data_IF_955127067234
#
_entry.id   IF_955127067234
#
_cell.length_a   1.000
_cell.length_b   1.000
_cell.length_c   1.000
_cell.angle_alpha   90.00
_cell.angle_beta   90.00
_cell.angle_gamma   90.00
#
_symmetry.space_group_name_H-M   'P 1'
#
loop_
_entity.id
_entity.type
_entity.pdbx_description
1 polymer ?
#
# COMPACT_ATOMS: atom_id res chain seq x y z
N UNK A 1 -43.04 22.94 -13.96
CA UNK A 1 -42.43 22.42 -12.89
C UNK A 1 -40.78 21.40 -13.18
N UNK A 2 -39.98 22.84 -13.26
CA UNK A 2 -38.60 22.32 -13.19
C UNK A 2 -37.49 22.48 -11.85
N UNK A 3 -37.55 20.68 -11.95
CA UNK A 3 -36.77 20.71 -10.42
C UNK A 3 -35.08 21.00 -11.44
N UNK A 4 -34.59 22.15 -10.25
CA UNK A 4 -33.14 22.29 -10.17
C UNK A 4 -32.40 21.29 -10.01
N UNK A 5 -31.42 20.65 -10.50
CA UNK A 5 -30.57 19.68 -10.57
C UNK A 5 -29.09 20.59 -9.67
N UNK A 6 -29.45 20.12 -8.51
CA UNK A 6 -28.26 20.46 -7.32
C UNK A 6 -26.98 19.68 -7.84
N UNK A 7 -26.25 19.98 -8.49
CA UNK A 7 -24.82 19.21 -9.02
C UNK A 7 -23.89 20.25 -8.24
N UNK A 8 -23.47 19.73 -6.65
CA UNK A 8 -22.85 20.26 -5.60
C UNK A 8 -21.85 20.09 -6.57
N UNK A 9 -20.87 21.33 -6.76
CA UNK A 9 -19.27 21.56 -6.90
C UNK A 9 -18.50 20.47 -5.73
N UNK A 10 -18.28 19.61 -6.02
CA UNK A 10 -17.37 19.48 -4.86
C UNK A 10 -15.70 19.92 -5.28
N UNK A 11 -15.41 21.13 -4.22
CA UNK A 11 -13.92 22.43 -4.40
C UNK A 11 -13.14 20.30 -4.19
N UNK A 12 -12.07 20.23 -5.46
CA UNK A 12 -11.19 19.24 -5.32
C UNK A 12 -10.15 20.09 -4.19
N UNK A 13 -9.98 19.15 -3.09
CA UNK A 13 -8.91 19.18 -1.93
C UNK A 13 -7.80 18.86 -1.67
N UNK A 14 -7.33 17.72 -2.63
CA UNK A 14 -6.33 17.10 -3.08
C UNK A 14 -4.99 18.10 -3.46
N UNK A 15 -4.09 17.88 -3.27
CA UNK A 15 -2.69 18.34 -3.92
C UNK A 15 -1.97 17.38 -4.35
N UNK A 16 -1.47 17.46 -5.88
CA UNK A 16 -0.06 16.84 -6.36
C UNK A 16 1.21 17.55 -6.61
N UNK A 17 2.14 17.01 -5.88
CA UNK A 17 3.37 17.37 -5.98
C UNK A 17 4.84 16.39 -6.33
N UNK A 18 5.37 16.78 -7.07
CA UNK A 18 6.60 16.31 -7.37
C UNK A 18 7.35 15.48 -6.23
N UNK A 19 8.98 14.93 -6.04
CA UNK A 19 9.24 14.33 -4.74
C UNK A 19 10.23 15.88 -4.28
N UNK A 20 10.40 16.60 -4.87
CA UNK A 20 11.23 17.91 -4.76
C UNK A 20 9.98 18.95 -4.10
N UNK A 21 8.81 19.00 -4.41
CA UNK A 21 7.81 19.95 -3.89
C UNK A 21 7.46 18.84 -2.31
N UNK A 22 7.54 17.89 -2.10
CA UNK A 22 6.63 16.93 -1.27
C UNK A 22 8.22 17.04 -0.02
N UNK A 23 9.24 17.37 -0.53
CA UNK A 23 10.69 17.53 0.15
C UNK A 23 10.60 18.93 0.72
N UNK A 24 10.41 19.96 -0.22
CA UNK A 24 9.81 21.17 0.46
C UNK A 24 9.08 21.02 1.38
N UNK A 25 7.33 21.03 1.40
CA UNK A 25 6.74 20.89 2.17
C UNK A 25 6.91 20.16 4.09
N UNK A 26 7.93 18.59 3.34
CA UNK A 26 8.66 18.88 4.81
C UNK A 26 9.12 19.70 5.43
N UNK A 27 9.92 20.29 4.45
CA UNK A 27 11.03 20.97 5.29
C UNK A 27 10.63 22.32 6.25
N UNK A 28 9.55 22.84 5.29
CA UNK A 28 8.36 23.99 5.85
C UNK A 28 7.84 23.25 7.31
N UNK A 29 7.00 22.38 7.11
CA UNK A 29 6.17 21.68 8.64
C UNK A 29 7.60 20.77 9.75
N UNK A 30 8.63 20.89 9.23
CA UNK A 30 9.76 20.35 10.07
C UNK A 30 9.40 18.85 10.28
N UNK A 31 9.02 18.12 8.83
CA UNK A 31 8.65 16.47 9.01
C UNK A 31 9.93 15.73 8.33
N UNK A 32 10.39 14.89 9.39
CA UNK A 32 11.78 14.61 9.16
C UNK A 32 11.31 13.29 7.90
N UNK A 33 10.78 12.43 8.11
CA UNK A 33 10.52 11.60 7.43
C UNK A 33 9.11 11.10 7.11
N UNK A 34 8.78 10.40 6.38
CA UNK A 34 7.26 9.96 5.70
C UNK A 34 7.40 8.69 5.60
N UNK A 35 6.06 7.80 5.08
CA UNK A 35 6.24 6.48 5.32
C UNK A 35 6.92 6.29 4.03
N UNK A 36 8.24 4.92 4.21
CA UNK A 36 8.98 4.35 3.37
C UNK A 36 8.49 4.10 2.10
N UNK A 37 7.45 3.67 1.87
CA UNK A 37 6.70 3.16 0.82
C UNK A 37 6.66 4.66 -0.08
N UNK A 38 6.60 5.88 0.01
CA UNK A 38 6.45 6.67 -1.03
C UNK A 38 7.99 7.13 -1.33
N UNK A 39 8.62 6.76 -1.10
CA UNK A 39 10.13 6.77 -0.96
C UNK A 39 10.73 8.35 -1.23
N UNK A 40 10.16 8.99 -0.29
CA UNK A 40 10.57 10.55 -0.10
C UNK A 40 11.95 10.15 0.24
N UNK A 41 12.63 12.22 -0.12
CA UNK A 41 13.75 12.33 0.25
C UNK A 41 13.48 12.40 1.99
N UNK A 42 14.63 11.85 3.33
CA UNK A 42 14.61 12.29 4.32
C UNK A 42 14.75 13.80 4.33
N UNK A 43 14.13 15.06 5.43
CA UNK A 43 14.70 16.28 6.04
C UNK A 43 15.47 15.97 6.61
N UNK A 44 16.47 16.80 7.04
CA UNK A 44 17.14 17.40 8.32
C UNK A 44 17.38 18.57 8.34
N UNK A 45 16.93 18.55 9.89
CA UNK A 45 16.84 20.26 10.07
C UNK A 45 17.91 21.04 9.77
N UNK A 46 17.47 22.08 9.34
CA UNK A 46 18.85 22.85 8.28
C UNK A 46 19.11 23.75 9.63
N UNK A 47 20.53 24.69 9.77
CA UNK A 47 20.56 25.73 10.87
C UNK A 47 19.22 27.05 10.92
N UNK A 48 19.22 27.18 9.55
CA UNK A 48 18.03 28.02 9.49
C UNK A 48 17.02 28.33 8.76
N UNK A 49 15.53 28.41 8.31
CA UNK A 49 14.72 28.15 7.55
C UNK A 49 14.74 29.53 6.57
N UNK A 50 15.99 30.63 6.59
CA UNK A 50 15.55 31.46 5.86
C UNK A 50 15.64 31.30 4.02
N UNK A 51 16.16 30.12 3.81
CA UNK A 51 16.52 29.80 2.50
C UNK A 51 15.28 29.03 2.03
N UNK A 52 14.04 28.64 2.95
CA UNK A 52 12.89 28.44 2.60
C UNK A 52 12.26 29.68 1.09
N UNK A 53 12.29 30.63 1.59
CA UNK A 53 11.82 31.98 0.63
C UNK A 53 12.54 31.74 -0.51
N UNK A 54 14.02 31.77 -0.18
CA UNK A 54 14.75 31.99 -1.94
C UNK A 54 14.24 30.57 -2.26
N UNK A 55 13.89 29.38 -2.14
CA UNK A 55 13.84 28.34 -2.93
C UNK A 55 13.19 28.07 -4.20
N UNK A 56 13.16 28.25 -5.13
CA UNK A 56 12.40 28.07 -6.71
C UNK A 56 11.04 27.60 -6.52
N UNK A 57 11.08 26.05 -5.97
CA UNK A 57 10.39 25.62 -5.45
C UNK A 57 9.05 26.23 -4.84
N UNK A 58 9.39 27.07 -3.97
CA UNK A 58 8.57 28.06 -3.41
C UNK A 58 7.24 28.97 -4.59
N UNK A 59 7.86 29.01 -5.19
CA UNK A 59 6.81 30.30 -6.19
C UNK A 59 5.92 28.92 -6.75
N UNK A 60 6.08 27.68 -7.11
CA UNK A 60 5.12 27.13 -7.81
C UNK A 60 4.27 26.41 -6.73
N UNK A 61 4.60 26.49 -5.54
CA UNK A 61 3.61 26.29 -4.16
C UNK A 61 2.89 27.17 -3.88
N UNK A 62 2.81 28.50 -4.21
CA UNK A 62 2.18 29.78 -4.03
C UNK A 62 1.54 29.62 -5.05
N UNK A 63 2.13 29.64 -6.35
CA UNK A 63 1.11 29.68 -7.44
C UNK A 63 -0.14 29.09 -7.36
N UNK A 64 0.13 27.28 -7.00
CA UNK A 64 -0.69 26.13 -6.44
C UNK A 64 -1.99 26.39 -5.28
N UNK A 65 -1.67 27.39 -4.91
CA UNK A 65 -2.27 27.81 -3.23
C UNK A 65 -1.86 26.82 -1.93
N UNK A 66 -0.79 26.15 -2.05
CA UNK A 66 -0.30 25.13 -1.06
C UNK A 66 0.65 25.84 -0.10
N UNK A 67 1.04 26.77 -0.09
CA UNK A 67 1.52 27.74 0.31
C UNK A 67 1.60 29.04 -0.14
N UNK A 68 1.91 30.49 1.17
CA UNK A 68 2.24 31.56 0.81
C UNK A 68 3.74 32.12 0.42
N UNK A 69 3.97 33.26 0.37
CA UNK A 69 4.83 34.00 -0.25
C UNK A 69 6.26 34.15 1.14
N UNK A 70 5.34 33.73 2.41
CA UNK A 70 6.01 33.65 3.36
C UNK A 70 6.75 32.11 3.43
N UNK A 71 6.60 31.14 3.02
CA UNK A 71 6.49 30.38 2.88
C UNK A 71 5.91 29.22 4.30
N UNK A 72 4.52 29.59 4.60
CA UNK A 72 3.42 29.07 5.11
C UNK A 72 2.13 28.15 4.37
N UNK A 73 2.33 27.07 4.93
CA UNK A 73 2.00 26.30 4.27
C UNK A 73 0.11 26.22 4.57
N UNK A 74 -0.87 26.31 3.39
CA UNK A 74 -2.05 25.85 4.34
C UNK A 74 -2.67 25.30 5.20
N UNK A 75 -3.60 25.91 5.88
CA UNK A 75 -3.84 24.91 7.40
C UNK A 75 -4.53 23.36 6.97
N UNK A 76 -5.27 23.13 6.25
CA UNK A 76 -5.60 22.20 5.95
C UNK A 76 -4.76 21.02 5.39
N UNK A 77 -3.49 21.44 4.34
CA UNK A 77 -2.32 20.58 4.22
C UNK A 77 -1.92 20.09 5.02
N UNK A 78 -1.11 21.04 6.15
CA UNK A 78 -0.28 21.46 7.35
C UNK A 78 -1.06 20.16 7.99
N UNK A 79 -2.56 20.18 8.45
CA UNK A 79 -3.31 18.57 8.91
C UNK A 79 -3.18 17.66 8.20
N UNK A 80 -2.95 17.51 7.06
CA UNK A 80 -2.87 15.91 6.69
C UNK A 80 -1.31 15.72 6.42
N UNK A 81 -0.71 16.50 6.34
CA UNK A 81 0.59 16.01 6.31
C UNK A 81 1.48 16.15 7.72
N UNK A 82 0.41 16.32 9.13
CA UNK A 82 0.82 16.21 10.14
C UNK A 82 0.30 14.57 10.37
N UNK A 83 -0.55 14.51 10.09
CA UNK A 83 -1.31 12.84 10.02
C UNK A 83 -0.06 11.57 9.70
N UNK A 84 0.10 12.42 8.01
CA UNK A 84 0.95 11.47 7.54
C UNK A 84 2.14 11.40 8.66
N UNK A 85 3.05 12.38 8.65
CA UNK A 85 3.95 12.41 9.89
C UNK A 85 4.21 11.96 11.02
N UNK A 86 3.40 11.39 11.79
CA UNK A 86 3.13 11.06 12.68
C UNK A 86 1.96 10.45 13.23
N UNK A 87 1.41 9.25 12.37
CA UNK A 87 0.22 8.01 12.70
C UNK A 87 0.28 7.18 14.07
N UNK A 88 -0.80 6.87 14.18
CA UNK A 88 -1.15 5.95 14.87
C UNK A 88 -0.97 4.47 14.37
N UNK A 89 -1.87 4.43 13.14
CA UNK A 89 -1.66 3.65 12.53
C UNK A 89 -1.69 4.44 10.80
N UNK A 90 -1.08 2.76 10.12
CA UNK A 90 -0.81 2.97 8.23
C UNK A 90 -1.50 1.77 7.97
N UNK A 91 -1.97 2.13 6.33
CA UNK A 91 -2.37 0.81 5.83
C UNK A 91 -1.64 1.32 4.38
N UNK A 92 -0.78 0.15 4.02
CA UNK A 92 -0.73 0.25 2.95
C UNK A 92 -1.33 -0.89 1.75
N UNK A 93 -0.86 -0.31 0.34
CA UNK A 93 -1.79 -0.47 -0.56
C UNK A 93 -0.98 -0.36 -1.83
N UNK A 94 -0.33 -1.40 -2.58
CA UNK A 94 0.48 -1.20 -3.89
C UNK A 94 -0.22 -2.21 -4.74
N UNK A 95 -0.43 -1.41 -5.77
CA UNK A 95 -0.71 -2.25 -7.09
C UNK A 95 0.25 -2.05 -8.50
N UNK A 96 0.25 -3.10 -8.75
CA UNK A 96 1.42 -2.95 -9.94
C UNK A 96 0.35 -3.48 -11.52
N UNK A 97 0.74 -2.92 -12.48
CA UNK A 97 -0.15 -3.56 -14.00
C UNK A 97 1.16 -5.25 -13.94
N UNK A 98 1.15 -6.25 -14.31
CA UNK A 98 2.15 -7.38 -14.34
C UNK A 98 2.66 -7.37 -12.70
N UNK A 99 4.05 -8.08 -12.83
CA UNK A 99 4.52 -8.82 -11.44
C UNK A 99 4.79 -7.68 -10.47
N UNK A 100 4.44 -7.70 -9.39
CA UNK A 100 5.11 -6.69 -7.98
C UNK A 100 6.90 -6.82 -7.96
N UNK A 101 7.48 -5.58 -8.37
CA UNK A 101 8.92 -5.42 -7.44
C UNK A 101 8.50 -4.86 -6.44
N UNK A 102 9.24 -5.46 -5.72
CA UNK A 102 8.87 -5.49 -4.17
C UNK A 102 10.35 -4.41 -3.73
N UNK A 103 11.30 -4.39 -4.31
CA UNK A 103 12.64 -4.17 -4.08
C UNK A 103 13.04 -3.61 -5.42
N UNK A 104 13.10 -2.01 -5.28
CA UNK A 104 13.41 -1.50 -6.88
C UNK A 104 15.32 -1.47 -6.64
N UNK A 105 15.65 -2.01 -7.76
CA UNK A 105 17.15 -1.78 -7.88
C UNK A 105 17.75 -0.11 -7.76
N UNK A 106 18.48 -0.09 -6.72
CA UNK A 106 19.42 1.08 -6.67
C UNK A 106 21.01 0.97 -7.64
N UNK A 107 20.86 1.35 -8.75
CA UNK A 107 22.11 1.87 -9.19
C UNK A 107 22.68 3.18 -8.42
N UNK A 108 24.39 2.83 -8.14
CA UNK A 108 25.34 3.74 -7.29
C UNK A 108 25.31 4.92 -8.25
N UNK A 109 25.90 4.93 -9.89
CA UNK A 109 26.10 5.84 -10.23
C UNK A 109 24.95 6.57 -11.15
N UNK A 110 23.39 6.12 -10.85
CA UNK A 110 22.46 6.80 -11.71
C UNK A 110 21.51 7.15 -10.27
N UNK A 111 21.26 8.48 -10.23
CA UNK A 111 20.95 9.09 -8.76
C UNK A 111 19.32 9.10 -9.31
N UNK A 112 18.75 8.62 -10.53
CA UNK A 112 17.47 8.85 -10.70
C UNK A 112 16.78 7.52 -9.87
N UNK A 113 17.79 6.63 -9.79
CA UNK A 113 17.09 4.93 -10.03
C UNK A 113 16.97 5.37 -8.01
N UNK A 114 17.74 6.17 -7.61
CA UNK A 114 17.69 6.11 -6.12
C UNK A 114 16.14 6.27 -5.12
N UNK A 115 15.46 6.91 -6.09
CA UNK A 115 14.43 7.17 -4.99
C UNK A 115 13.25 6.91 -5.94
N UNK A 116 13.27 5.70 -7.07
CA UNK A 116 12.29 5.83 -8.35
C UNK A 116 11.13 4.66 -7.98
N UNK A 117 10.11 4.66 -8.16
CA UNK A 117 9.26 3.74 -7.91
C UNK A 117 8.98 2.88 -9.61
N UNK A 118 8.94 1.74 -9.44
CA UNK A 118 8.37 1.47 -11.23
C UNK A 118 7.11 1.89 -11.56
N UNK A 119 6.97 2.30 -13.11
CA UNK A 119 6.26 3.14 -13.18
C UNK A 119 4.83 2.54 -13.61
N UNK A 120 5.02 1.17 -13.32
CA UNK A 120 3.50 0.23 -13.58
C UNK A 120 3.06 -0.07 -12.20
N UNK A 121 3.57 0.92 -11.00
CA UNK A 121 3.10 0.23 -10.06
C UNK A 121 3.10 2.10 -9.08
N UNK A 122 1.38 1.53 -8.19
CA UNK A 122 0.47 2.76 -7.74
C UNK A 122 0.88 2.15 -6.33
N UNK A 123 1.49 2.76 -5.46
CA UNK A 123 1.40 3.26 -3.86
C UNK A 123 0.75 4.04 -3.20
N UNK A 124 -0.13 3.58 -2.37
CA UNK A 124 -0.85 4.15 -1.20
C UNK A 124 -0.40 4.09 0.28
N UNK A 125 -0.61 5.24 0.99
CA UNK A 125 -0.56 5.26 2.32
C UNK A 125 -2.12 5.77 2.56
N UNK A 126 -2.66 4.84 3.64
CA UNK A 126 -3.90 5.59 4.53
C UNK A 126 -2.85 5.38 5.63
N UNK A 127 -2.95 6.71 6.40
CA UNK A 127 -2.55 7.05 7.59
C UNK A 127 -3.53 7.55 8.24
N UNK A 128 -3.93 7.32 9.47
CA UNK A 128 -4.80 8.06 10.68
C UNK A 128 -3.99 8.19 11.77
N UNK A 129 -4.35 9.50 12.70
CA UNK A 129 -3.78 10.07 13.96
C UNK A 129 -5.07 10.58 14.10
N UNK A 130 -5.30 10.36 15.68
CA UNK A 130 -6.51 10.91 16.86
C UNK A 130 -7.99 10.45 15.64
N UNK A 131 -8.05 9.51 15.00
CA UNK A 131 -9.34 9.70 14.10
C UNK A 131 -9.62 10.05 12.99
N UNK A 132 -8.30 11.06 12.67
CA UNK A 132 -8.48 11.58 11.38
C UNK A 132 -7.48 11.09 10.75
N UNK A 133 -7.96 10.73 9.34
CA UNK A 133 -7.59 9.72 8.22
C UNK A 133 -6.79 11.19 7.23
N UNK A 134 -5.69 10.32 6.77
CA UNK A 134 -5.29 11.25 5.26
C UNK A 134 -4.70 10.22 4.47
N UNK A 135 -4.56 10.85 3.03
CA UNK A 135 -4.08 9.50 1.75
C UNK A 135 -2.61 10.19 1.27
N UNK A 136 -1.73 9.31 0.98
CA UNK A 136 -0.57 9.97 0.15
C UNK A 136 -0.69 8.81 -0.91
N UNK A 137 -0.91 9.40 -2.35
CA UNK A 137 -0.80 7.88 -3.26
C UNK A 137 0.47 8.83 -4.44
N UNK A 138 1.83 7.50 -4.42
CA UNK A 138 2.64 7.89 -5.26
C UNK A 138 1.99 6.99 -6.65
N UNK A 139 2.56 8.18 -8.05
CA UNK A 139 3.15 7.04 -8.77
C UNK A 139 4.07 7.93 -9.63
N UNK A 140 4.81 7.05 -9.86
CA UNK A 140 6.10 7.38 -10.14
C UNK A 140 6.68 8.59 -9.30
N UNK A 141 6.59 9.63 -9.93
CA UNK A 141 7.38 10.65 -9.72
C UNK A 141 6.47 12.13 -8.35
N UNK A 142 5.37 11.14 -8.76
CA UNK A 142 4.29 12.64 -8.07
C UNK A 142 3.72 11.74 -6.97
N UNK A 143 3.42 12.42 -5.85
CA UNK A 143 2.28 12.31 -5.17
C UNK A 143 1.19 12.81 -4.56
N UNK A 144 0.37 12.80 -4.37
CA UNK A 144 -0.96 12.77 -4.33
C UNK A 144 -1.59 12.81 -2.66
N UNK A 145 -1.83 13.97 -2.08
CA UNK A 145 -2.16 14.07 -0.69
C UNK A 145 -3.20 14.55 -0.42
N UNK A 146 -4.82 13.54 0.13
CA UNK A 146 -5.57 14.67 0.63
C UNK A 146 -6.40 13.83 1.61
N UNK A 147 -7.22 14.22 2.11
CA UNK A 147 -7.89 13.54 3.30
C UNK A 147 -8.66 12.24 2.39
N UNK A 148 -8.76 11.36 3.83
CA UNK A 148 -9.20 10.04 3.44
C UNK A 148 -9.96 9.65 4.48
N UNK A 149 -11.58 10.69 4.75
CA UNK A 149 -13.32 10.43 5.31
C UNK A 149 -13.63 8.95 5.49
N UNK A 150 -13.78 7.79 6.37
CA UNK A 150 -14.37 6.73 6.58
C UNK A 150 -13.88 5.83 5.37
N UNK A 151 -12.70 5.45 6.56
CA UNK A 151 -11.57 4.75 6.17
C UNK A 151 -12.14 3.21 7.29
N UNK A 152 -13.45 2.78 6.79
CA UNK A 152 -13.71 0.84 7.50
C UNK A 152 -12.97 0.21 6.48
N UNK A 153 -13.35 -1.05 7.05
CA UNK A 153 -13.05 -1.95 6.15
C UNK A 153 -13.26 -2.23 5.05
N UNK A 154 -14.63 -1.87 4.63
CA UNK A 154 -15.38 -2.73 3.54
C UNK A 154 -15.23 -1.38 2.16
N UNK A 155 -15.17 -0.37 2.75
CA UNK A 155 -14.43 0.89 1.98
C UNK A 155 -12.80 0.71 1.12
N UNK A 156 -12.14 0.19 2.36
CA UNK A 156 -10.60 -0.46 2.16
C UNK A 156 -10.92 -1.90 1.00
N UNK A 157 -11.76 -2.62 1.41
CA UNK A 157 -12.15 -3.23 0.78
C UNK A 157 -12.47 -3.16 -0.61
N UNK A 158 -13.41 -1.97 -0.93
CA UNK A 158 -13.82 -1.38 -2.28
C UNK A 158 -12.41 -0.38 -2.74
N UNK A 159 -11.27 -0.14 -2.24
CA UNK A 159 -10.53 0.49 -2.36
C UNK A 159 -9.54 -0.33 -3.30
N UNK A 160 -9.09 -1.90 -2.61
CA UNK A 160 -8.26 -2.36 -3.01
C UNK A 160 -8.57 -2.86 -4.78
N UNK A 161 -9.88 -3.87 -4.54
CA UNK A 161 -10.25 -4.13 -5.83
C UNK A 161 -10.37 -3.22 -6.86
N UNK A 162 -10.61 -1.68 -6.39
CA UNK A 162 -10.54 -0.52 -7.55
C UNK A 162 -9.14 -0.60 -7.64
N UNK A 163 -8.72 -0.07 -7.37
CA UNK A 163 -7.66 -0.07 -7.33
C UNK A 163 -6.56 -0.97 -8.58
N UNK A 164 -6.81 -2.26 -8.37
CA UNK A 164 -6.22 -3.32 -9.04
C UNK A 164 -7.57 -3.66 -10.26
N UNK A 165 -8.26 -3.24 -10.50
CA UNK A 165 -9.26 -3.33 -11.58
C UNK A 165 -9.24 -1.88 -12.51
N UNK A 166 -8.38 -0.89 -11.78
CA UNK A 166 -7.85 0.39 -12.76
C UNK A 166 -7.31 -0.34 -13.62
N UNK A 167 -5.58 -1.66 -13.51
CA UNK A 167 -4.81 -1.96 -14.03
C UNK A 167 -5.06 -2.97 -14.92
N UNK A 168 -6.12 -4.07 -14.20
CA UNK A 168 -6.39 -5.30 -15.16
C UNK A 168 -7.69 -5.78 -14.19
N UNK A 169 -9.19 -5.76 -14.81
CA UNK A 169 -10.00 -6.00 -14.77
C UNK A 169 -10.01 -7.15 -14.80
N UNK A 170 -10.84 -8.31 -13.35
CA UNK A 170 -11.15 -9.56 -13.49
C UNK A 170 -11.88 -10.34 -12.52
N UNK A 171 -12.87 -11.13 -12.76
CA UNK A 171 -13.37 -11.97 -11.64
C UNK A 171 -12.74 -12.67 -10.65
N UNK A 172 -12.90 -13.09 -9.32
CA UNK A 172 -12.64 -14.18 -8.90
C UNK A 172 -12.62 -15.44 -8.82
N UNK A 173 -11.16 -16.16 -8.58
CA UNK A 173 -10.43 -17.31 -10.10
C UNK A 173 -11.87 -18.25 -9.08
N UNK A 174 -11.81 -19.49 -10.27
CA UNK A 174 -12.70 -20.59 -9.72
C UNK A 174 -12.17 -21.85 -9.11
N UNK A 175 -11.59 -21.84 -7.87
CA UNK A 175 -11.17 -22.74 -7.11
C UNK A 175 -11.60 -22.83 -6.00
N UNK A 176 -10.91 -23.82 -5.52
CA UNK A 176 -11.38 -24.42 -4.41
C UNK A 176 -10.77 -23.47 -3.31
N UNK A 177 -10.81 -22.78 -2.02
CA UNK A 177 -10.02 -22.38 -0.70
C UNK A 177 -8.94 -23.74 -0.28
N UNK A 178 -8.13 -23.59 -0.10
CA UNK A 178 -7.28 -24.42 0.59
C UNK A 178 -6.19 -23.72 1.55
N UNK A 179 -5.81 -24.50 2.50
CA UNK A 179 -4.64 -23.79 3.44
C UNK A 179 -3.30 -24.41 3.48
N UNK A 180 -2.40 -24.01 3.38
CA UNK A 180 -1.32 -24.74 3.41
C UNK A 180 -0.26 -24.21 4.31
N UNK A 181 0.72 -25.50 5.08
CA UNK A 181 1.81 -24.83 5.76
C UNK A 181 3.02 -23.76 5.48
N UNK A 182 2.83 -22.90 6.04
CA UNK A 182 3.66 -21.34 5.30
C UNK A 182 5.36 -21.68 4.54
N UNK A 183 5.77 -22.68 5.46
CA UNK A 183 7.16 -22.67 5.39
C UNK A 183 7.39 -23.95 4.11
N UNK A 184 5.88 -24.93 4.13
CA UNK A 184 6.09 -25.40 3.19
C UNK A 184 5.91 -25.16 1.42
N UNK A 185 4.66 -24.63 1.63
CA UNK A 185 4.57 -23.08 0.64
C UNK A 185 5.45 -22.21 0.15
N UNK A 186 6.78 -21.74 1.30
CA UNK A 186 8.05 -21.24 0.58
C UNK A 186 9.33 -21.99 0.47
N UNK A 187 8.93 -22.82 0.47
CA UNK A 187 9.99 -24.23 -0.25
C UNK A 187 9.52 -24.29 -1.44
N UNK A 188 8.11 -24.88 -1.92
CA UNK A 188 7.13 -24.79 -3.05
C UNK A 188 7.45 -23.43 -3.74
N UNK A 189 7.32 -22.39 -3.83
CA UNK A 189 7.47 -21.32 -4.14
C UNK A 189 9.09 -21.10 -4.83
N UNK A 190 10.32 -21.43 -3.79
CA UNK A 190 11.73 -21.09 -4.37
C UNK A 190 11.65 -22.25 -4.97
N UNK A 191 11.20 -23.61 -4.90
CA UNK A 191 11.32 -24.68 -6.02
C UNK A 191 10.92 -24.68 -7.96
N UNK A 192 10.00 -23.46 -7.59
CA UNK A 192 8.96 -23.24 -8.66
C UNK A 192 9.58 -22.30 -9.58
N UNK A 193 10.41 -21.17 -8.37
CA UNK A 193 11.37 -20.17 -9.30
C UNK A 193 12.33 -20.15 -10.24
N UNK A 194 13.12 -21.71 -9.43
CA UNK A 194 14.58 -22.03 -9.79
C UNK A 194 14.51 -23.16 -10.48
N UNK A 195 12.98 -23.60 -10.92
CA UNK A 195 13.05 -24.56 -11.97
C UNK A 195 12.94 -24.40 -13.57
N UNK A 196 14.27 -25.05 -14.25
CA UNK A 196 13.86 -24.87 -15.41
C UNK A 196 13.50 -25.46 -16.41
N UNK A 197 12.21 -26.22 -16.09
CA UNK A 197 10.92 -26.70 -16.64
C UNK A 197 9.69 -26.90 -16.25
N UNK A 198 8.54 -26.19 -16.94
CA UNK A 198 7.25 -26.18 -16.69
C UNK A 198 6.51 -27.42 -15.74
N UNK A 199 7.45 -28.59 -16.35
CA UNK A 199 6.62 -29.82 -15.53
C UNK A 199 7.45 -29.83 -14.07
N UNK A 200 7.99 -29.35 -13.67
CA UNK A 200 8.89 -29.45 -12.47
C UNK A 200 8.52 -28.38 -11.55
N UNK A 201 8.30 -26.78 -12.29
CA UNK A 201 7.40 -25.64 -11.66
C UNK A 201 6.55 -26.39 -11.01
N UNK A 202 5.65 -27.25 -11.93
CA UNK A 202 4.17 -27.72 -11.08
C UNK A 202 4.39 -28.63 -10.24
N UNK A 203 5.55 -29.75 -10.63
CA UNK A 203 5.26 -30.31 -9.23
C UNK A 203 5.67 -30.14 -7.72
N UNK A 204 6.45 -28.91 -7.51
CA UNK A 204 6.48 -28.59 -6.55
C UNK A 204 5.47 -28.16 -5.87
N UNK A 205 4.84 -27.51 -6.44
CA UNK A 205 3.24 -26.73 -6.22
C UNK A 205 2.20 -28.47 -5.82
N UNK A 206 2.43 -29.31 -6.14
CA UNK A 206 1.55 -30.79 -6.45
C UNK A 206 1.74 -31.24 -5.02
N UNK A 207 3.62 -31.46 -4.87
CA UNK A 207 3.58 -31.86 -3.80
C UNK A 207 3.07 -31.36 -2.09
N UNK A 208 2.34 -30.05 -2.34
CA UNK A 208 1.89 -29.22 -1.28
C UNK A 208 -0.09 -30.04 -1.01
N UNK A 209 -0.27 -30.52 -2.37
CA UNK A 209 -1.42 -31.25 -1.94
C UNK A 209 -2.33 -30.40 -3.16
N UNK A 210 -2.12 -29.33 -3.71
CA UNK A 210 -2.44 -28.36 -4.94
C UNK A 210 -2.92 -29.15 -6.46
N UNK A 211 -3.90 -29.23 -6.79
CA UNK A 211 -4.41 -30.24 -7.98
C UNK A 211 -5.54 -29.60 -8.81
N UNK A 212 -5.89 -29.67 -9.71
CA UNK A 212 -6.84 -29.41 -10.53
C UNK A 212 -7.00 -27.76 -10.70
N UNK A 213 -7.82 -26.98 -10.71
CA UNK A 213 -7.97 -25.50 -11.06
C UNK A 213 -6.85 -24.63 -10.25
N UNK A 214 -7.16 -25.15 -8.70
CA UNK A 214 -6.10 -24.58 -7.70
C UNK A 214 -4.69 -24.54 -8.11
N UNK A 215 -4.38 -25.85 -8.81
CA UNK A 215 -2.51 -25.77 -9.32
C UNK A 215 -2.81 -24.93 -10.21
N UNK A 216 -3.04 -25.26 -11.31
CA UNK A 216 -3.51 -24.40 -12.81
C UNK A 216 -3.19 -22.70 -12.20
N UNK A 217 -4.11 -22.36 -11.51
CA UNK A 217 -4.33 -20.69 -11.66
C UNK A 217 -3.11 -20.25 -10.70
N UNK A 218 -2.80 -20.99 -9.82
CA UNK A 218 -1.60 -20.81 -8.75
C UNK A 218 -0.49 -20.63 -9.40
N UNK A 219 -0.39 -21.67 -10.45
CA UNK A 219 1.05 -21.80 -11.30
C UNK A 219 0.95 -20.51 -12.36
N UNK A 220 -0.08 -20.03 -12.84
CA UNK A 220 -0.07 -19.16 -13.66
C UNK A 220 0.01 -17.57 -12.79
N UNK A 221 -0.40 -17.58 -11.94
CA UNK A 221 -0.90 -16.30 -10.45
C UNK A 221 1.13 -16.03 -9.98
N UNK A 222 1.82 -17.35 -9.94
CA UNK A 222 3.12 -17.11 -10.22
C UNK A 222 4.07 -16.92 -10.97
N UNK A 223 4.03 -17.19 -12.28
CA UNK A 223 4.70 -17.68 -13.35
C UNK A 223 4.51 -16.13 -14.53
N UNK A 224 3.00 -15.67 -14.11
CA UNK A 224 2.92 -14.54 -15.68
C UNK A 224 1.64 -13.88 -14.64
N UNK A 225 1.39 -13.57 -14.08
CA UNK A 225 0.18 -12.23 -13.12
C UNK A 225 0.24 -11.55 -13.72
N UNK A 226 -0.71 -10.75 -14.51
CA UNK A 226 -1.45 -9.54 -15.08
C UNK A 226 -1.68 -8.81 -14.23
N UNK A 227 -1.97 -8.72 -13.30
CA UNK A 227 -1.33 -7.43 -12.12
C UNK A 227 -1.18 -8.60 -10.37
N UNK A 228 -1.14 -7.19 -9.49
CA UNK A 228 -0.63 -7.39 -8.61
C UNK A 228 -0.96 -6.68 -7.52
N UNK A 229 -1.82 -6.93 -6.33
CA UNK A 229 -1.95 -5.56 -5.23
C UNK A 229 -1.05 -6.60 -3.42
N UNK A 230 -0.64 -5.88 -3.33
CA UNK A 230 -0.10 -6.25 -1.64
C UNK A 230 -0.90 -5.21 -0.98
N UNK A 231 -1.28 -6.09 0.20
CA UNK A 231 -2.41 -4.92 1.31
C UNK A 231 -1.16 -5.34 2.69
N UNK A 232 -0.73 -4.29 3.78
CA UNK A 232 0.06 -4.65 4.89
C UNK A 232 -0.19 -3.66 5.55
N UNK A 233 -0.29 -3.78 7.13
CA UNK A 233 -0.47 -2.32 8.03
C UNK A 233 0.97 -2.22 9.06
N UNK A 234 0.99 -1.00 9.98
CA UNK A 234 2.04 -0.65 10.99
C UNK A 234 1.03 -0.21 11.72
N UNK A 235 1.53 -0.10 12.99
CA UNK A 235 1.40 0.93 13.63
C UNK A 235 2.42 1.17 14.71
N UNK A 236 2.25 2.01 15.34
CA UNK A 236 3.29 3.21 16.10
C UNK A 236 3.17 2.63 17.52
N UNK A 237 3.70 2.56 18.43
CA UNK A 237 4.04 2.12 19.52
C UNK A 237 5.44 3.05 20.33
N UNK A 238 4.88 3.63 21.59
CA UNK A 238 5.69 4.64 21.79
C UNK A 238 7.18 4.95 21.05
N UNK A 239 7.99 4.21 20.91
CA UNK A 239 9.16 4.70 19.73
C UNK A 239 9.34 3.48 18.86
N UNK A 240 8.67 2.41 19.20
CA UNK A 240 8.48 0.95 17.91
C UNK A 240 7.69 1.41 16.85
N UNK A 241 7.96 0.83 15.82
CA UNK A 241 6.92 0.20 14.76
C UNK A 241 6.31 -1.20 14.55
N UNK A 242 5.26 -1.42 14.88
CA UNK A 242 4.66 -2.91 15.12
C UNK A 242 4.14 -3.18 13.68
N UNK A 243 4.10 -4.19 13.09
CA UNK A 243 4.13 -4.50 11.55
C UNK A 243 2.56 -5.74 11.82
N UNK A 244 2.03 -5.51 10.57
CA UNK A 244 1.26 -6.62 10.21
C UNK A 244 2.04 -8.07 9.92
N UNK A 245 2.11 -9.18 10.71
CA UNK A 245 2.44 -10.38 10.34
C UNK A 245 1.93 -10.89 9.05
N UNK A 246 1.04 -10.66 9.11
CA UNK A 246 0.20 -11.35 7.67
C UNK A 246 0.15 -10.10 6.76
N UNK A 247 0.18 -9.87 5.49
CA UNK A 247 0.35 -9.34 4.21
C UNK A 247 -1.08 -10.14 3.59
N UNK A 248 -1.74 -9.59 2.99
CA UNK A 248 -2.92 -9.98 1.82
C UNK A 248 -1.98 -9.26 0.27
N UNK A 249 -2.12 -10.37 -0.65
CA UNK A 249 -1.11 -10.77 -1.64
C UNK A 249 -2.81 -11.02 -3.05
N UNK A 250 -2.81 -10.28 -3.64
CA UNK A 250 -3.71 -10.65 -4.63
C UNK A 250 -3.02 -10.56 -5.53
N UNK A 251 -3.26 -11.43 -6.53
CA UNK A 251 -2.82 -11.58 -7.91
C UNK A 251 -3.74 -12.15 -9.20
N UNK A 252 -3.71 -11.62 -10.34
CA UNK A 252 -4.25 -11.73 -11.10
C UNK A 252 -4.34 -12.53 -12.34
N UNK A 253 -4.49 -13.88 -12.60
CA UNK A 253 -4.28 -14.03 -14.43
C UNK A 253 -5.13 -13.75 -15.04
N UNK A 254 -5.34 -14.00 -16.39
CA UNK A 254 -6.17 -14.45 -17.50
C UNK A 254 -7.29 -14.99 -17.00
N UNK A 255 -7.60 -15.86 -15.93
CA UNK A 255 -8.65 -16.71 -15.67
C UNK A 255 -9.50 -16.39 -14.72
N UNK A 256 -9.15 -15.23 -13.25
CA UNK A 256 -8.93 -15.18 -12.37
C UNK A 256 -8.41 -14.70 -11.31
N UNK A 257 -8.88 -13.52 -10.28
CA UNK A 257 -8.06 -13.34 -9.17
C UNK A 257 -7.98 -13.84 -7.99
N UNK A 258 -6.48 -14.39 -7.49
CA UNK A 258 -6.42 -15.47 -6.22
C UNK A 258 -6.26 -14.48 -5.25
N UNK A 259 -6.68 -14.75 -3.78
CA UNK A 259 -6.15 -14.47 -2.78
C UNK A 259 -5.23 -14.85 -1.95
N UNK A 260 -3.63 -14.94 -1.41
CA UNK A 260 -2.85 -15.20 -0.91
C UNK A 260 -2.87 -14.27 0.62
N UNK A 261 -2.86 -15.19 1.22
CA UNK A 261 -2.43 -14.42 3.16
C UNK A 261 -2.35 -16.02 3.88
N UNK A 262 -1.88 -14.64 4.88
CA UNK A 262 -1.82 -16.28 6.10
C UNK A 262 -2.74 -15.74 7.28
N UNK A 263 -3.00 -16.97 7.42
CA UNK A 263 -4.11 -17.34 9.22
C UNK A 263 -3.35 -16.87 10.33
N UNK A 264 -3.96 -15.96 11.11
CA UNK A 264 -3.79 -16.02 12.51
C UNK A 264 -3.57 -17.33 13.41
N UNK A 265 -2.44 -17.67 13.65
CA UNK A 265 -2.56 -18.65 14.54
C UNK A 265 -3.41 -19.02 15.66
N UNK A 266 -4.31 -19.93 15.78
CA UNK A 266 -4.69 -20.06 17.56
C UNK A 266 -3.93 -20.12 18.52
N UNK A 267 -4.06 -19.80 19.26
CA UNK A 267 -3.59 -19.53 20.60
C UNK A 267 -2.92 -20.76 21.08
N UNK A 268 -1.80 -20.82 21.66
CA UNK A 268 -0.92 -21.49 21.55
C UNK A 268 -0.48 -23.17 20.75
N UNK A 269 -0.63 -22.56 19.20
CA UNK A 269 0.08 -23.09 17.97
C UNK A 269 1.12 -22.25 17.07
N UNK A 270 2.44 -22.86 17.58
CA UNK A 270 3.09 -21.89 17.14
C UNK A 270 3.40 -22.41 14.68
N UNK A 271 2.60 -22.92 14.68
CA UNK A 271 2.17 -23.67 12.63
C UNK A 271 1.77 -22.14 12.13
N UNK A 272 2.10 -21.94 11.70
CA UNK A 272 1.70 -20.88 10.37
C UNK A 272 1.22 -21.23 9.23
N UNK A 273 -0.11 -21.11 8.56
CA UNK A 273 -0.90 -21.41 7.80
C UNK A 273 -1.10 -20.27 6.60
N UNK A 274 -0.48 -20.93 5.26
CA UNK A 274 -0.93 -19.96 4.10
C UNK A 274 -2.63 -20.09 3.50
N UNK A 275 -3.49 -19.46 3.36
CA UNK A 275 -4.62 -19.59 2.76
C UNK A 275 -4.27 -19.06 1.04
N UNK A 276 -4.95 -19.74 0.43
CA UNK A 276 -5.02 -19.79 -1.04
C UNK A 276 -6.58 -19.82 -1.52
N UNK A 277 -6.90 -18.88 -1.79
CA UNK A 277 -8.42 -18.62 -2.05
C UNK A 277 -9.17 -17.91 -3.46
N UNK A 278 -9.98 -17.93 -3.72
CA UNK A 278 -10.61 -17.11 -4.99
C UNK A 278 -10.94 -15.80 -4.20
N UNK A 279 -10.37 -14.37 -4.76
CA UNK A 279 -10.55 -13.29 -4.30
C UNK A 279 -12.22 -12.65 -4.14
N UNK A 280 -12.86 -13.50 -3.76
CA UNK A 280 -14.30 -13.25 -3.43
C UNK A 280 -14.71 -12.10 -2.32
N UNK A 281 -15.79 -11.28 -2.40
CA UNK A 281 -16.03 -9.89 -1.22
C UNK A 281 -15.56 -10.63 0.36
N UNK A 282 -15.89 -11.77 0.45
CA UNK A 282 -16.29 -12.61 1.35
C UNK A 282 -14.97 -13.02 2.48
N UNK A 283 -14.26 -13.28 0.95
CA UNK A 283 -12.45 -13.80 1.48
C UNK A 283 -11.48 -12.33 1.25
N UNK A 284 -11.81 -11.08 0.96
CA UNK A 284 -11.19 -9.87 1.28
C UNK A 284 -11.58 -9.76 2.30
N UNK A 285 -12.48 -9.74 2.88
CA UNK A 285 -12.95 -9.22 4.04
C UNK A 285 -12.16 -9.99 5.60
N UNK A 286 -12.24 -10.96 5.11
CA UNK A 286 -11.34 -11.98 6.22
C UNK A 286 -10.38 -12.02 6.07
N UNK A 287 -9.27 -11.71 5.07
CA UNK A 287 -7.90 -11.54 4.50
C UNK A 287 -7.19 -9.83 5.24
N UNK A 288 -8.14 -9.37 5.24
CA UNK A 288 -7.77 -7.85 5.98
C UNK A 288 -8.07 -7.77 7.37
N UNK A 289 -9.38 -8.65 7.48
CA UNK A 289 -9.20 -8.80 9.39
C UNK A 289 -7.75 -9.66 9.66
N UNK A 290 -7.47 -10.45 8.87
CA UNK A 290 -6.22 -11.59 9.12
C UNK A 290 -5.00 -10.47 9.53
N UNK A 291 -4.89 -9.51 8.31
CA UNK A 291 -3.51 -8.51 8.36
C UNK A 291 -4.05 -7.54 9.82
N UNK A 292 -5.31 -6.85 10.08
CA UNK A 292 -5.21 -6.01 11.14
C UNK A 292 -5.14 -6.91 12.44
N UNK A 293 -5.43 -8.04 13.24
CA UNK A 293 -5.18 -8.81 14.04
C UNK A 293 -3.77 -9.28 14.26
N UNK A 294 -3.18 -8.89 12.89
CA UNK A 294 -1.51 -9.26 13.51
C UNK A 294 -0.67 -8.51 13.14
N UNK A 295 -0.97 -7.46 13.61
CA UNK A 295 -0.10 -6.01 13.99
C UNK A 295 0.03 -6.01 14.87
N UNK A 296 -0.48 -6.59 16.61
CA UNK A 296 0.09 -7.19 17.58
C UNK A 296 -0.24 -5.92 18.16
N UNK A 297 -0.87 -4.68 17.81
CA UNK A 297 -1.67 -3.92 19.06
C UNK A 297 -2.97 -4.53 19.46
N UNK A 298 -3.23 -3.87 20.66
CA UNK A 298 -5.04 -4.32 21.13
C UNK A 298 -6.18 -4.56 20.47
N UNK A 299 -6.54 -3.01 20.04
CA UNK A 299 -7.67 -3.01 19.29
C UNK A 299 -7.15 -1.87 18.09
N UNK A 300 -6.94 -2.46 16.95
CA UNK A 300 -6.49 -1.47 16.00
C UNK A 300 -7.33 -0.35 15.59
N UNK A 301 -8.60 -0.48 15.85
CA UNK A 301 -9.56 0.50 15.57
C UNK A 301 -9.25 1.67 16.08
N UNK A 302 -9.14 1.69 17.55
CA UNK A 302 -8.90 2.95 18.17
C UNK A 302 -7.67 2.66 18.90
N UNK A 303 -6.86 2.40 18.20
CA UNK A 303 -4.99 2.31 18.74
C UNK A 303 -4.47 3.78 18.33
N UNK A 304 -4.21 3.98 19.53
CA UNK A 304 -3.37 5.92 19.09
C UNK A 304 -2.10 5.61 19.90
N UNK A 305 -1.06 6.33 19.87
CA UNK A 305 0.08 6.39 20.40
C UNK A 305 -0.01 7.09 21.22
N UNK A 306 1.42 6.84 22.28
CA UNK A 306 0.94 7.94 23.49
C UNK A 306 1.88 9.10 22.63
N UNK A 307 1.25 10.33 23.26
CA UNK A 307 2.40 11.20 22.73
C UNK A 307 3.37 12.01 23.32
#
# INVERSE_FOLDING_TARGET
MTVPDTAGTTTRTDITVNLDGLWLLQAMLGIAQLAPELRGRPYGQAQSTDWLTAHPGLAVLVEQGIADEAAVVRTDIAERMAVLANPDVEILVWVSHGSMTVVTPMVMDDPSTWRAVPDDQLRVVLARRQGRWASAVRAGSYITIDDCPDTDQEWLERLVVAALDSVHQVEPARISPLNVPLADMQAAVSAHAHSGSPAAKMAALRALGLRGGALAELGAALDDPQAEALVYARAHVDTETVWSKTVLNLRDTSSGRVALYRLNPPPGSEQEWLAIAPATPAQLHHALTAVFDSVGVRAWASHERMG
#
